data_IF_463327326498
#
_entry.id   IF_463327326498
#
_cell.length_a   1.000
_cell.length_b   1.000
_cell.length_c   1.000
_cell.angle_alpha   90.00
_cell.angle_beta   90.00
_cell.angle_gamma   90.00
#
_symmetry.space_group_name_H-M   'P 1'
#
loop_
_entity.id
_entity.type
_entity.pdbx_description
1 polymer ?
#
# COMPACT_ATOMS: atom_id res chain seq x y z
N UNK A 1 19.57 10.75 1.89
CA UNK A 1 17.97 11.05 2.10
C UNK A 1 17.67 9.92 2.96
N UNK A 2 17.42 10.12 4.16
CA UNK A 2 16.94 9.21 5.81
C UNK A 2 15.60 8.64 5.52
N UNK A 3 15.52 7.49 5.04
CA UNK A 3 13.66 7.01 4.58
C UNK A 3 13.59 7.06 5.52
N UNK A 4 12.10 7.34 5.97
CA UNK A 4 11.23 7.22 7.29
C UNK A 4 10.95 5.98 7.76
N UNK A 5 11.52 5.86 8.98
CA UNK A 5 11.19 4.62 9.51
C UNK A 5 9.72 4.30 10.40
N UNK A 6 8.83 3.58 9.99
CA UNK A 6 7.51 2.96 11.05
C UNK A 6 8.16 3.06 12.38
N UNK A 7 6.79 3.22 13.17
CA UNK A 7 7.02 2.64 14.81
C UNK A 7 6.32 1.58 14.12
N UNK A 8 6.32 0.45 15.37
CA UNK A 8 5.67 -0.62 15.64
C UNK A 8 4.44 -0.60 15.85
N UNK A 9 3.49 0.74 16.11
CA UNK A 9 2.19 1.03 15.88
C UNK A 9 1.58 1.42 14.65
N UNK A 10 2.93 2.36 13.66
CA UNK A 10 2.16 2.23 12.09
C UNK A 10 2.62 1.04 11.37
N UNK A 11 3.33 0.21 11.83
CA UNK A 11 3.42 -1.55 11.20
C UNK A 11 2.39 -2.58 11.70
N UNK A 12 1.49 -1.84 12.95
CA UNK A 12 0.29 -3.12 13.40
C UNK A 12 -0.74 -2.32 13.02
N UNK A 13 -0.99 -1.38 12.70
CA UNK A 13 -1.89 -0.96 11.58
C UNK A 13 -2.01 -0.77 10.20
N UNK A 14 -0.88 -0.57 9.79
CA UNK A 14 -0.69 -1.60 8.54
C UNK A 14 -1.39 -2.99 8.10
N UNK A 15 -0.79 -3.86 8.93
CA UNK A 15 -1.07 -5.22 8.89
C UNK A 15 -2.82 -4.98 9.60
N UNK A 16 -3.36 -4.34 10.52
CA UNK A 16 -4.57 -4.26 10.81
C UNK A 16 -6.05 -4.28 9.30
N UNK A 17 -4.91 -3.23 8.65
CA UNK A 17 -5.63 -2.94 7.14
C UNK A 17 -6.00 -4.52 6.25
N UNK A 18 -4.53 -4.71 6.40
CA UNK A 18 -4.53 -5.85 5.15
C UNK A 18 -5.20 -7.40 5.43
N UNK A 19 -6.47 -7.45 4.70
CA UNK A 19 -7.02 -8.71 4.97
C UNK A 19 -6.31 -10.17 4.97
N UNK A 20 -6.69 -11.44 5.64
CA UNK A 20 -6.26 -12.44 5.66
C UNK A 20 -6.59 -13.28 4.67
N UNK A 21 -6.13 -12.91 3.37
CA UNK A 21 -6.60 -13.75 2.40
C UNK A 21 -5.68 -14.54 1.38
N UNK A 22 -6.20 -15.86 1.10
CA UNK A 22 -5.02 -16.84 0.31
C UNK A 22 -4.30 -16.31 -0.37
N UNK A 23 -3.14 -16.07 -0.76
CA UNK A 23 -2.33 -15.51 -1.51
C UNK A 23 -1.38 -13.98 -1.56
N UNK A 24 -2.25 -13.36 0.00
CA UNK A 24 -1.77 -12.10 0.74
C UNK A 24 -0.44 -12.72 1.71
N UNK A 25 0.56 -11.19 0.95
CA UNK A 25 1.43 -11.55 2.33
C UNK A 25 1.95 -10.15 2.20
N UNK A 26 2.37 -9.87 3.66
CA UNK A 26 2.84 -8.96 4.40
C UNK A 26 4.46 -9.08 4.68
N UNK A 27 5.61 -8.33 3.93
CA UNK A 27 7.01 -8.26 3.95
C UNK A 27 7.57 -6.74 4.18
N UNK A 28 8.86 -7.03 4.72
CA UNK A 28 9.71 -5.87 4.75
C UNK A 28 9.90 -5.34 3.61
N UNK A 29 10.17 -4.10 3.48
CA UNK A 29 10.67 -3.63 1.79
C UNK A 29 11.16 -2.46 2.65
N UNK A 30 12.78 -2.30 2.63
CA UNK A 30 13.69 -1.41 2.49
C UNK A 30 13.19 -0.19 3.62
N UNK A 31 13.19 -1.32 5.07
CA UNK A 31 13.01 -0.69 6.73
C UNK A 31 11.67 -0.62 6.91
N UNK A 32 10.58 -0.31 5.77
CA UNK A 32 9.44 -0.46 5.57
C UNK A 32 8.29 -1.35 5.68
N UNK A 33 7.10 -2.04 5.53
CA UNK A 33 6.41 -3.33 4.90
C UNK A 33 5.52 -2.73 3.30
N UNK A 34 5.42 -3.71 3.09
CA UNK A 34 4.59 -3.80 1.62
C UNK A 34 3.63 -4.98 1.60
N UNK A 35 2.48 -4.57 1.39
CA UNK A 35 1.17 -5.79 1.24
C UNK A 35 1.29 -6.15 -0.21
N UNK A 36 1.16 -7.65 -0.20
CA UNK A 36 1.65 -8.11 -2.09
C UNK A 36 0.35 -9.07 -2.12
N UNK A 37 -0.07 -9.15 -3.24
CA UNK A 37 -0.92 -10.51 -4.07
C UNK A 37 -0.32 -11.20 -4.91
N UNK A 38 -0.21 -12.37 -5.24
CA UNK A 38 0.39 -12.78 -6.36
C UNK A 38 1.68 -12.48 -6.54
N UNK A 39 2.61 -12.05 -5.58
CA UNK A 39 4.02 -11.53 -5.44
C UNK A 39 3.50 -9.84 -6.86
N UNK A 40 2.59 -9.31 -6.91
CA UNK A 40 2.10 -7.94 -6.85
C UNK A 40 1.80 -7.35 -6.03
N UNK A 41 2.70 -6.11 -5.73
CA UNK A 41 2.28 -5.09 -4.20
C UNK A 41 0.82 -3.87 -4.63
N UNK A 42 0.22 -4.59 -3.31
CA UNK A 42 -1.24 -3.62 -3.59
C UNK A 42 -1.17 -2.35 -2.39
N UNK A 43 -0.30 -2.64 -1.41
CA UNK A 43 -0.39 -1.67 -0.72
C UNK A 43 0.88 -1.66 -0.11
N UNK A 44 1.31 -0.42 0.66
CA UNK A 44 2.57 -0.12 1.16
C UNK A 44 2.72 0.90 2.59
N UNK A 45 3.56 0.82 3.22
CA UNK A 45 3.66 1.06 4.55
C UNK A 45 4.87 1.87 4.63
N UNK A 46 5.03 3.36 4.47
CA UNK A 46 6.44 4.61 4.22
C UNK A 46 6.41 5.14 5.44
N UNK A 47 7.39 5.08 6.66
CA UNK A 47 6.75 5.86 7.75
C UNK A 47 5.99 5.40 8.21
N UNK A 48 4.69 6.56 8.69
CA UNK A 48 3.39 6.17 8.99
C UNK A 48 2.17 6.51 7.69
N UNK A 49 2.90 6.88 6.61
CA UNK A 49 2.03 7.15 5.86
C UNK A 49 1.85 5.44 4.69
N UNK A 50 0.38 5.11 4.44
CA UNK A 50 0.00 3.98 3.81
C UNK A 50 -0.57 4.48 2.59
N UNK A 51 0.44 3.32 1.64
CA UNK A 51 0.03 3.94 0.08
C UNK A 51 -0.86 2.79 -0.35
N UNK A 52 -1.67 3.03 -1.26
CA UNK A 52 -2.60 1.86 -1.53
C UNK A 52 -2.56 2.44 -3.89
N UNK A 53 -2.38 1.01 -4.26
CA UNK A 53 -2.08 0.75 -5.79
C UNK A 53 -3.69 0.39 -6.08
N UNK A 54 -3.89 1.51 -6.75
CA UNK A 54 -5.47 1.63 -7.69
C UNK A 54 -4.96 1.59 -8.78
N UNK A 55 -5.17 0.25 -9.78
CA UNK A 55 -4.89 0.60 -11.09
C UNK A 55 -6.02 1.32 -11.90
N UNK A 56 -7.88 1.27 -11.31
CA UNK A 56 -8.70 1.90 -11.54
C UNK A 56 -8.50 3.02 -11.88
N UNK A 57 -8.75 3.99 -13.00
CA UNK A 57 -8.10 5.47 -12.90
C UNK A 57 -9.70 6.46 -12.29
N UNK A 58 -10.69 5.97 -12.54
CA UNK A 58 -12.07 6.51 -11.43
C UNK A 58 -11.51 6.31 -10.28
N UNK A 59 -11.48 5.05 -9.63
CA UNK A 59 -10.98 4.66 -8.16
C UNK A 59 -9.98 5.60 -7.55
N UNK A 60 -9.11 5.82 -8.70
CA UNK A 60 -7.63 6.45 -8.66
C UNK A 60 -8.33 7.85 -8.28
N UNK A 61 -8.99 8.81 -8.80
CA UNK A 61 -9.32 10.12 -9.56
C UNK A 61 -10.08 10.49 -7.85
N UNK A 62 -10.88 9.30 -7.60
CA UNK A 62 -12.30 9.75 -6.20
C UNK A 62 -11.43 9.49 -5.18
N UNK A 63 -10.56 8.67 -4.85
CA UNK A 63 -9.58 8.84 -3.73
C UNK A 63 -8.55 10.23 -3.67
N UNK A 64 -7.60 10.60 -4.87
CA UNK A 64 -7.63 11.99 -4.91
C UNK A 64 -8.25 13.07 -4.83
N UNK A 65 -9.33 12.74 -4.98
CA UNK A 65 -10.49 13.79 -4.62
C UNK A 65 -10.84 13.94 -2.87
N UNK A 66 -10.16 12.95 -2.43
CA UNK A 66 -10.10 13.05 -0.42
C UNK A 66 -9.38 14.02 -0.09
N UNK A 67 -9.61 15.16 0.48
CA UNK A 67 -8.62 15.81 0.76
C UNK A 67 -7.56 15.04 1.97
N UNK A 68 -6.31 15.36 2.73
CA UNK A 68 -5.06 15.16 2.85
C UNK A 68 -4.68 13.85 2.00
N UNK A 69 -5.49 13.05 0.82
CA UNK A 69 -4.25 11.98 0.17
C UNK A 69 -3.32 13.06 -0.69
N UNK A 70 -2.24 12.33 -0.93
CA UNK A 70 -1.28 12.77 -1.46
C UNK A 70 -0.47 11.40 -2.32
N UNK A 71 0.94 11.83 -3.23
CA UNK A 71 1.81 10.59 -3.90
C UNK A 71 1.91 10.21 -2.58
N UNK A 72 2.24 8.71 -2.62
CA UNK A 72 2.69 7.76 -2.10
C UNK A 72 4.55 7.70 -2.49
N UNK A 73 5.33 7.54 -1.76
CA UNK A 73 6.93 7.59 -2.67
C UNK A 73 7.83 8.22 -1.64
N UNK A 74 9.60 7.64 -1.51
CA UNK A 74 10.49 8.53 -1.48
C UNK A 74 10.42 9.89 -1.89
N UNK A 75 10.68 10.56 -1.49
CA UNK A 75 10.29 12.36 -1.32
C UNK A 75 10.41 12.83 -2.69
N UNK A 76 11.63 12.82 -3.51
CA UNK A 76 11.68 13.11 -4.39
C UNK A 76 10.99 12.55 -5.61
N UNK A 77 10.34 11.68 -5.38
CA UNK A 77 10.26 10.52 -6.56
C UNK A 77 8.93 9.86 -6.09
N UNK A 78 8.18 10.42 -5.77
CA UNK A 78 6.62 9.31 -5.53
C UNK A 78 6.25 8.74 -6.33
N UNK A 79 5.66 7.01 -6.02
CA UNK A 79 4.81 6.33 -7.01
C UNK A 79 4.01 6.40 -7.54
N UNK A 80 3.88 6.96 -9.25
CA UNK A 80 2.62 7.40 -10.10
C UNK A 80 1.55 6.30 -9.86
N UNK A 81 1.42 5.12 -9.67
CA UNK A 81 0.45 4.23 -9.19
C UNK A 81 -0.13 4.11 -7.98
N UNK A 82 0.26 4.84 -7.00
CA UNK A 82 0.50 4.72 -5.63
C UNK A 82 -0.05 6.08 -4.85
N UNK A 83 -1.41 6.07 -4.02
CA UNK A 83 -1.59 7.24 -3.47
C UNK A 83 -1.63 7.10 -1.95
N UNK A 84 -1.02 8.32 -1.00
CA UNK A 84 -1.32 8.03 -0.03
C UNK A 84 -2.63 8.03 0.50
N UNK A 85 -3.08 7.32 1.37
CA UNK A 85 -4.52 7.58 2.51
C UNK A 85 -3.98 8.73 3.56
N UNK A 86 -5.38 9.77 3.57
CA UNK A 86 -5.01 10.65 4.78
C UNK A 86 -4.92 9.94 6.02
N UNK A 87 -3.88 10.68 6.54
CA UNK A 87 -3.13 10.04 8.20
C UNK A 87 -4.30 10.32 8.91
N UNK A 88 -5.33 11.19 8.86
CA UNK A 88 -6.66 10.94 9.85
C UNK A 88 -7.33 9.86 9.83
N UNK A 89 -7.27 8.81 8.93
CA UNK A 89 -7.80 7.54 8.88
C UNK A 89 -7.40 6.44 9.36
N UNK A 90 -7.00 6.84 9.98
CA UNK A 90 -5.72 5.83 11.34
C UNK A 90 -6.75 6.20 12.93
N UNK A 91 -7.52 7.12 13.16
CA UNK A 91 -8.94 6.86 13.91
C UNK A 91 -9.88 6.09 13.25
N UNK A 92 -10.66 6.50 12.00
CA UNK A 92 -11.33 5.71 11.36
C UNK A 92 -10.78 4.64 10.27
N UNK A 93 -10.49 3.69 10.74
CA UNK A 93 -9.93 2.46 9.94
C UNK A 93 -10.63 1.90 8.61
N UNK A 94 -12.31 1.85 8.91
CA UNK A 94 -13.11 1.82 8.01
C UNK A 94 -13.23 2.69 7.18
N UNK A 95 -12.49 3.97 6.81
CA UNK A 95 -12.69 4.98 5.77
C UNK A 95 -11.76 4.64 4.79
N UNK A 96 -10.56 3.46 5.23
CA UNK A 96 -9.26 2.98 4.79
C UNK A 96 -9.32 1.56 3.95
N UNK A 97 -10.37 0.75 4.49
CA UNK A 97 -10.30 -0.78 4.38
C UNK A 97 -11.06 -0.61 2.98
N UNK A 98 -12.15 -0.23 2.42
CA UNK A 98 -12.47 -0.41 0.68
C UNK A 98 -11.69 0.13 -0.02
N UNK A 99 -10.30 1.03 0.13
CA UNK A 99 -10.22 1.31 -0.69
C UNK A 99 -8.24 0.23 -1.02
N UNK A 100 -8.14 -0.46 0.26
CA UNK A 100 -6.91 -1.71 0.57
C UNK A 100 -7.62 -2.90 0.06
N UNK A 101 -9.21 -2.79 0.01
CA UNK A 101 -9.69 -4.65 -0.66
C UNK A 101 -9.92 -3.82 -2.34
N UNK A 102 -10.04 -2.72 -2.28
CA UNK A 102 -10.52 -2.34 -4.06
C UNK A 102 -9.00 -2.78 -4.28
N UNK A 103 -8.09 -2.42 -3.81
CA UNK A 103 -6.40 -2.22 -4.24
C UNK A 103 -6.07 -3.63 -4.77
N UNK A 104 -6.49 -4.80 -3.40
CA UNK A 104 -6.61 -5.91 -3.78
C UNK A 104 -7.03 -6.77 -4.71
N UNK A 105 -8.08 -6.48 -4.83
CA UNK A 105 -9.21 -7.04 -6.22
C UNK A 105 -8.46 -6.52 -7.42
N UNK A 106 -8.15 -5.30 -7.19
CA UNK A 106 -8.10 -4.79 -8.68
C UNK A 106 -6.33 -5.51 -8.92
N UNK A 107 -5.45 -5.70 -8.14
CA UNK A 107 -3.92 -6.20 -8.55
C UNK A 107 -4.05 -7.46 -8.29
N UNK A 108 -4.50 -8.62 -8.11
CA UNK A 108 -5.17 -9.50 -7.74
C UNK A 108 -5.38 -9.92 -9.30
N UNK A 109 -5.86 -9.34 -9.96
CA UNK A 109 -6.33 -9.52 -11.88
C UNK A 109 -5.24 -9.68 -12.50
N UNK A 110 -4.16 -9.06 -12.05
CA UNK A 110 -3.16 -8.66 -12.67
C UNK A 110 -1.99 -10.21 -12.80
N UNK A 111 -1.33 -10.33 -13.57
CA UNK A 111 -0.35 -11.80 -14.13
C UNK A 111 0.60 -12.18 -12.26
N UNK A 112 0.56 -13.07 -11.89
CA UNK A 112 1.11 -13.46 -11.05
C UNK A 112 2.61 -12.88 -11.17
N UNK A 113 3.67 -12.70 -10.55
CA UNK A 113 4.98 -12.36 -11.05
C UNK A 113 5.82 -13.28 -10.91
N UNK A 114 6.47 -13.85 -11.75
CA UNK A 114 7.56 -14.77 -11.79
C UNK A 114 8.74 -14.53 -10.74
N UNK A 115 8.95 -15.37 -10.14
CA UNK A 115 9.99 -15.04 -8.89
C UNK A 115 11.31 -15.08 -10.00
N UNK A 116 11.86 -13.85 -9.68
CA UNK A 116 13.19 -13.73 -9.61
C UNK A 116 14.21 -15.02 -9.35
N UNK A 117 14.85 -15.68 -10.81
CA UNK A 117 15.73 -16.42 -9.67
C UNK A 117 16.94 -15.70 -8.73
N UNK A 118 16.99 -16.34 -7.75
CA UNK A 118 18.09 -15.78 -6.39
C UNK A 118 19.60 -15.98 -7.01
N UNK A 119 19.94 -14.78 -7.46
CA UNK A 119 21.28 -15.26 -7.74
C UNK A 119 22.19 -14.93 -6.39
N UNK A 120 23.14 -16.50 -6.14
CA UNK A 120 23.85 -16.79 -5.58
C UNK A 120 24.71 -15.95 -5.36
#
# INVERSE_FOLDING_TARGET
MKMPKPSEEDKQFFRSLIPDTPGVEVKPMFGNLGAFVNGNMFAGLLGPSVGVRLLDERAKAELASTDGVGGFGPGEKPMREYLAIPDRWRDTPDLATPWIERALAEVAELPPKQPKPRKK
#
